data_IF_246801373753
#
_entry.id   IF_246801373753
#
_cell.length_a   1.000
_cell.length_b   1.000
_cell.length_c   1.000
_cell.angle_alpha   90.00
_cell.angle_beta   90.00
_cell.angle_gamma   90.00
#
_symmetry.space_group_name_H-M   'P 1'
#
loop_
_entity.id
_entity.type
_entity.pdbx_description
1 polymer ?
#
# COMPACT_ATOMS: atom_id res chain seq x y z
N UNK A 1 1.41 -5.10 12.48
CA UNK A 1 -0.33 -6.37 12.43
C UNK A 1 -2.08 -5.70 12.89
N UNK A 2 -1.18 -4.97 14.45
CA UNK A 2 -2.92 -4.19 15.09
C UNK A 2 -3.65 -3.75 13.91
N UNK A 3 -3.05 -2.42 13.41
CA UNK A 3 -4.34 -1.53 12.66
C UNK A 3 -4.99 -2.33 11.32
N UNK A 4 -4.54 -3.47 10.73
CA UNK A 4 -5.56 -4.39 9.49
C UNK A 4 -6.24 -5.34 10.13
N UNK A 5 -6.09 -5.85 11.60
CA UNK A 5 -6.95 -6.73 12.54
C UNK A 5 -7.97 -6.11 12.89
N UNK A 6 -7.70 -4.77 13.33
CA UNK A 6 -9.12 -3.79 13.68
C UNK A 6 -9.89 -3.22 12.54
N UNK A 7 -9.34 -2.57 11.41
CA UNK A 7 -9.76 -2.54 10.43
C UNK A 7 -10.52 -3.72 9.64
N UNK A 8 -10.37 -5.02 9.96
CA UNK A 8 -11.57 -6.24 9.54
C UNK A 8 -12.67 -5.86 10.36
N UNK A 9 -12.97 -5.59 12.07
CA UNK A 9 -13.21 -5.47 12.72
C UNK A 9 -14.13 -4.44 12.56
N UNK A 10 -14.34 -3.55 11.68
CA UNK A 10 -15.20 -1.94 11.38
C UNK A 10 -16.23 -2.89 10.74
N UNK A 11 -17.44 -2.36 10.93
CA UNK A 11 -18.43 -2.27 10.25
C UNK A 11 -18.68 -1.92 8.41
N UNK A 12 -19.15 -2.90 7.64
CA UNK A 12 -19.50 -2.79 6.07
C UNK A 12 -19.60 -1.22 5.55
N UNK A 13 -19.95 -0.30 6.13
CA UNK A 13 -20.48 1.27 6.08
C UNK A 13 -19.42 1.73 6.65
N UNK A 14 -18.01 1.73 7.26
CA UNK A 14 -16.95 2.02 7.87
C UNK A 14 -15.78 1.83 6.27
N UNK A 15 -15.90 0.65 6.22
CA UNK A 15 -14.83 0.38 5.17
C UNK A 15 -15.34 0.76 4.03
N UNK A 16 -16.97 0.82 3.51
CA UNK A 16 -17.08 1.67 2.13
C UNK A 16 -16.93 3.13 2.27
N UNK A 17 -17.08 3.31 3.84
CA UNK A 17 -16.06 5.18 3.46
C UNK A 17 -14.81 4.80 3.27
N UNK A 18 -13.98 4.21 3.76
CA UNK A 18 -12.24 4.38 3.27
C UNK A 18 -12.02 3.85 2.10
N UNK A 19 -13.18 3.43 1.74
CA UNK A 19 -12.68 2.57 -0.11
C UNK A 19 -13.53 4.21 -1.36
N UNK A 20 -14.06 5.12 -0.82
CA UNK A 20 -14.82 5.97 -1.17
C UNK A 20 -14.08 7.18 -1.16
N UNK A 21 -12.88 7.28 -0.24
CA UNK A 21 -12.12 8.77 0.02
C UNK A 21 -11.51 8.86 -1.47
N UNK A 22 -11.21 10.19 -1.64
CA UNK A 22 -10.65 9.82 -3.40
C UNK A 22 -9.17 10.07 -3.29
N UNK A 23 -8.58 11.05 -1.60
CA UNK A 23 -7.51 11.09 -1.61
C UNK A 23 -7.21 10.63 -0.21
N UNK A 24 -5.66 10.34 0.63
CA UNK A 24 -5.48 10.26 1.91
C UNK A 24 -6.20 11.54 2.82
N UNK A 25 -6.37 12.50 2.23
CA UNK A 25 -6.87 13.78 2.95
C UNK A 25 -8.12 13.44 3.39
N UNK A 26 -8.87 13.22 2.81
CA UNK A 26 -10.32 13.11 2.82
C UNK A 26 -10.97 11.80 3.87
N UNK A 27 -9.69 10.84 4.70
CA UNK A 27 -10.03 10.18 5.51
C UNK A 27 -10.07 11.08 7.13
N UNK A 28 -10.03 12.31 6.98
CA UNK A 28 -10.50 13.39 8.41
C UNK A 28 -11.96 13.27 8.53
N UNK A 29 -12.79 13.29 7.31
CA UNK A 29 -13.84 13.20 7.62
C UNK A 29 -14.91 11.76 7.79
N UNK A 30 -13.67 11.24 8.25
CA UNK A 30 -14.14 9.31 8.47
C UNK A 30 -13.84 9.19 9.82
N UNK A 31 -15.12 9.31 10.46
CA UNK A 31 -14.91 9.40 12.01
C UNK A 31 -14.40 7.38 12.49
N UNK A 32 -14.42 6.74 11.15
CA UNK A 32 -13.58 5.31 11.76
C UNK A 32 -12.33 5.50 11.48
N UNK A 33 -11.90 6.08 10.89
CA UNK A 33 -10.35 6.89 10.84
C UNK A 33 -9.52 6.69 12.08
N UNK A 34 -10.46 7.52 12.72
CA UNK A 34 -9.65 7.89 14.22
C UNK A 34 -9.56 7.04 15.12
N UNK A 35 -10.31 5.62 14.87
CA UNK A 35 -10.89 4.77 15.78
C UNK A 35 -9.65 3.27 15.11
N UNK A 36 -8.98 3.71 14.72
CA UNK A 36 -7.74 3.04 14.20
C UNK A 36 -6.35 3.23 14.21
N UNK A 37 -6.16 4.48 14.75
CA UNK A 37 -4.75 4.83 15.02
C UNK A 37 -4.67 4.79 16.90
N UNK A 38 -3.21 4.87 16.99
CA UNK A 38 -3.67 4.71 18.87
C UNK A 38 -4.10 6.58 19.18
N UNK A 39 -4.54 6.39 20.52
CA UNK A 39 -5.61 7.25 21.19
C UNK A 39 -4.89 8.81 21.35
N UNK A 40 -3.47 8.71 21.50
CA UNK A 40 -2.41 9.71 21.45
C UNK A 40 -1.80 10.44 20.18
N UNK A 41 -2.32 9.94 19.22
CA UNK A 41 -2.08 10.02 17.95
C UNK A 41 -3.41 10.81 17.04
N UNK A 42 -2.86 11.75 16.16
CA UNK A 42 -3.95 12.85 15.40
C UNK A 42 -3.31 11.99 13.96
N UNK A 43 -4.63 12.43 13.38
CA UNK A 43 -4.97 11.70 12.06
C UNK A 43 -3.78 13.11 11.09
N UNK A 44 -2.65 12.93 11.05
CA UNK A 44 -1.50 13.32 10.17
C UNK A 44 -0.72 12.96 9.10
N UNK A 45 -0.53 13.26 8.73
CA UNK A 45 -0.70 12.65 7.03
C UNK A 45 0.25 11.27 6.95
N UNK A 46 1.09 10.63 7.97
CA UNK A 46 1.18 9.30 7.75
C UNK A 46 0.32 8.25 7.83
N UNK A 47 -0.64 8.60 8.98
CA UNK A 47 -1.79 8.17 9.06
C UNK A 47 -2.57 7.93 7.76
N UNK A 48 -2.58 8.85 7.53
CA UNK A 48 -3.91 9.25 5.99
C UNK A 48 -3.38 8.50 5.47
N UNK A 49 -2.10 8.16 4.73
CA UNK A 49 -1.44 7.18 3.96
C UNK A 49 -1.64 6.23 3.82
N UNK A 50 -1.32 5.08 5.67
CA UNK A 50 -1.69 3.91 5.64
C UNK A 50 -2.95 3.29 5.70
N UNK A 51 -3.94 4.58 6.18
CA UNK A 51 -5.34 3.97 5.86
C UNK A 51 -5.93 3.70 4.59
N UNK A 52 -5.70 5.05 3.35
CA UNK A 52 -5.62 4.90 2.42
C UNK A 52 -5.66 4.16 1.20
N UNK A 53 -4.73 2.93 2.20
CA UNK A 53 -4.05 2.06 1.04
C UNK A 53 -4.41 0.96 1.85
N UNK A 54 -5.10 0.70 2.84
CA UNK A 54 -5.21 -0.58 3.91
C UNK A 54 -6.62 -1.13 3.28
N UNK A 55 -7.41 -0.79 2.26
CA UNK A 55 -8.60 -1.65 1.69
C UNK A 55 -8.56 -2.56 1.19
N UNK A 56 -7.01 -2.36 0.23
CA UNK A 56 -6.64 -2.78 -1.12
C UNK A 56 -5.20 -3.86 -0.96
N UNK A 57 -4.71 -4.03 0.65
CA UNK A 57 -3.37 -4.84 0.38
C UNK A 57 -3.77 -5.79 2.07
N UNK A 58 -3.76 -7.26 1.09
CA UNK A 58 -4.15 -8.65 2.08
C UNK A 58 -2.88 -8.70 2.88
N UNK A 59 -3.03 -9.14 4.08
CA UNK A 59 -1.80 -9.57 4.56
C UNK A 59 -0.86 -10.66 3.78
N UNK A 60 0.51 -10.92 3.71
CA UNK A 60 1.16 -12.02 4.02
C UNK A 60 2.37 -11.79 5.01
N UNK A 61 2.82 -12.49 5.25
CA UNK A 61 4.04 -12.78 5.99
C UNK A 61 5.35 -12.34 5.27
N UNK A 62 6.61 -11.69 5.88
CA UNK A 62 7.51 -11.66 5.40
C UNK A 62 7.99 -11.40 3.35
N UNK A 63 6.41 -10.73 3.18
CA UNK A 63 6.21 -9.90 1.80
C UNK A 63 6.50 -8.93 1.64
N UNK A 64 7.22 -8.41 0.93
CA UNK A 64 7.36 -7.02 0.80
C UNK A 64 6.12 -6.42 -0.61
N UNK A 65 5.84 -5.12 -0.42
CA UNK A 65 4.90 -4.70 -1.35
C UNK A 65 5.26 -4.74 -3.22
N UNK A 66 6.24 -4.61 -3.01
CA UNK A 66 7.20 -4.33 -4.48
C UNK A 66 7.47 -5.16 -5.31
N UNK A 67 7.62 -6.80 -4.78
CA UNK A 67 8.12 -8.23 -5.04
C UNK A 67 6.46 -8.53 -4.63
N UNK A 68 5.72 -8.07 -4.35
CA UNK A 68 4.15 -8.66 -4.39
C UNK A 68 3.52 -8.10 -5.70
N UNK A 69 3.91 -6.81 -6.47
CA UNK A 69 3.45 -6.33 -7.63
C UNK A 69 3.85 -6.91 -8.29
N UNK A 70 5.19 -7.02 -8.61
CA UNK A 70 5.89 -7.43 -9.89
C UNK A 70 5.32 -9.08 -10.11
N UNK A 71 4.63 -9.11 -9.53
CA UNK A 71 3.41 -10.70 -10.33
C UNK A 71 2.63 -10.55 -11.37
N UNK A 72 2.11 -9.18 -11.06
CA UNK A 72 0.81 -8.99 -12.34
C UNK A 72 0.88 -7.18 -12.70
N UNK A 73 2.00 -6.48 -12.22
CA UNK A 73 1.95 -5.00 -12.55
C UNK A 73 3.40 -4.93 -13.45
N UNK A 74 3.17 -4.25 -14.41
CA UNK A 74 4.07 -3.69 -15.72
C UNK A 74 4.99 -2.82 -15.20
N UNK A 75 6.32 -2.76 -14.98
CA UNK A 75 7.19 -1.79 -14.21
C UNK A 75 6.74 -0.57 -15.01
N UNK A 76 6.08 -0.29 -16.05
CA UNK A 76 5.90 1.59 -16.61
C UNK A 76 5.14 1.60 -15.42
N UNK A 77 4.07 1.06 -14.91
CA UNK A 77 3.04 2.12 -14.15
C UNK A 77 3.50 1.77 -12.67
N UNK A 78 4.30 1.16 -12.25
CA UNK A 78 4.84 1.89 -11.01
C UNK A 78 5.95 2.46 -11.11
N UNK A 79 6.83 3.13 -12.92
CA UNK A 79 7.35 4.03 -12.50
C UNK A 79 6.45 5.20 -12.38
N UNK A 80 4.94 5.27 -12.88
CA UNK A 80 4.57 6.48 -12.92
C UNK A 80 4.38 6.59 -11.86
N UNK A 81 4.25 5.67 -10.41
CA UNK A 81 3.95 6.09 -9.29
C UNK A 81 5.33 6.79 -8.54
N UNK A 82 6.28 6.34 -9.21
CA UNK A 82 7.28 7.30 -8.30
C UNK A 82 8.24 8.36 -8.88
N UNK A 83 7.58 8.82 -10.04
CA UNK A 83 7.59 9.72 -10.65
C UNK A 83 6.84 11.17 -10.34
N UNK A 84 5.68 10.48 -9.85
CA UNK A 84 4.51 11.19 -9.57
C UNK A 84 4.07 12.27 -7.88
N UNK A 85 3.89 13.33 -7.86
CA UNK A 85 3.90 14.21 -6.56
C UNK A 85 3.07 13.73 -5.75
N UNK A 86 3.01 13.83 -4.46
CA UNK A 86 1.55 13.92 -3.78
C UNK A 86 0.85 14.83 -4.01
N UNK A 87 -0.91 14.17 -4.03
CA UNK A 87 -1.30 13.32 -3.18
C UNK A 87 -1.12 11.90 -4.97
N UNK A 88 -0.95 12.23 -5.89
CA UNK A 88 -1.59 11.82 -7.13
C UNK A 88 -0.67 10.30 -7.10
N UNK A 89 0.86 10.14 -6.89
CA UNK A 89 1.76 9.26 -6.47
C UNK A 89 0.81 7.79 -5.54
N UNK A 90 0.22 8.46 -4.56
CA UNK A 90 -0.50 7.20 -3.11
C UNK A 90 -1.95 7.04 -4.21
N UNK A 91 -2.53 7.72 -4.98
CA UNK A 91 -4.06 7.71 -6.23
C UNK A 91 -3.08 6.59 -6.81
N UNK A 92 -1.72 6.69 -7.76
CA UNK A 92 -1.64 5.88 -8.78
C UNK A 92 -1.47 4.56 -7.93
N UNK A 93 -0.68 4.84 -6.87
CA UNK A 93 -0.25 3.48 -6.08
C UNK A 93 -1.85 2.43 -5.80
N UNK A 94 -2.60 3.39 -5.19
CA UNK A 94 -4.44 2.72 -5.18
C UNK A 94 -4.29 1.88 -5.92
N UNK A 95 -5.05 2.40 -6.96
CA UNK A 95 -5.21 1.83 -8.58
C UNK A 95 -4.40 0.67 -8.79
N UNK A 96 -3.27 0.40 -8.39
CA UNK A 96 -2.09 -0.41 -8.79
C UNK A 96 -2.82 -1.67 -7.70
N UNK A 97 -2.70 -1.11 -6.31
CA UNK A 97 -3.49 -2.16 -5.67
C UNK A 97 -4.90 -3.21 -5.46
N UNK A 98 -5.33 -1.97 -6.12
CA UNK A 98 -6.91 -2.53 -6.38
C UNK A 98 -6.81 -3.38 -7.25
N UNK A 99 -6.26 -3.03 -8.60
CA UNK A 99 -6.32 -4.24 -9.41
C UNK A 99 -5.57 -5.23 -9.65
N UNK A 100 -4.18 -5.20 -8.85
CA UNK A 100 -3.50 -6.22 -8.41
C UNK A 100 -4.00 -7.26 -6.92
N UNK A 101 -4.59 -6.74 -6.16
CA UNK A 101 -5.24 -7.20 -4.55
C UNK A 101 -3.66 -7.75 -3.96
N UNK A 102 -2.76 -6.73 -3.62
CA UNK A 102 -1.56 -7.48 -3.33
C UNK A 102 -1.38 -7.95 -2.25
N UNK A 103 -0.69 -9.42 -1.82
CA UNK A 103 -0.65 -9.81 -0.34
C UNK A 103 0.87 -9.56 -0.43
N UNK A 104 1.16 -8.62 0.78
CA UNK A 104 2.21 -8.78 1.35
C UNK A 104 2.47 -8.06 3.17
N UNK A 105 3.28 -8.10 3.63
CA UNK A 105 3.80 -7.64 4.99
C UNK A 105 3.08 -6.39 5.38
N UNK A 106 2.41 -6.27 6.47
CA UNK A 106 1.67 -5.09 6.94
C UNK A 106 2.42 -4.10 7.96
N UNK A 107 3.16 -5.05 8.12
CA UNK A 107 4.37 -4.45 8.93
C UNK A 107 5.38 -3.72 8.73
N UNK A 108 5.53 -3.90 6.91
CA UNK A 108 6.35 -3.38 6.48
C UNK A 108 6.02 -2.41 5.69
N UNK A 109 4.95 -2.70 5.06
CA UNK A 109 4.05 -1.76 4.66
C UNK A 109 3.84 -0.58 4.91
N UNK A 110 3.23 -0.81 6.34
CA UNK A 110 2.59 0.38 7.01
C UNK A 110 4.09 1.19 7.18
N UNK A 111 4.73 0.63 7.55
CA UNK A 111 6.18 1.76 7.79
C UNK A 111 6.52 2.05 6.49
N UNK A 112 6.41 1.71 5.33
CA UNK A 112 7.02 2.47 4.22
C UNK A 112 5.45 3.35 3.69
N UNK A 113 4.01 2.71 3.96
CA UNK A 113 3.08 4.55 3.63
C UNK A 113 3.16 5.61 4.56
N UNK A 114 3.99 4.97 6.13
CA UNK A 114 3.82 6.53 7.20
C UNK A 114 4.83 7.23 6.78
N UNK A 115 5.96 6.50 6.53
CA UNK A 115 7.44 7.24 5.68
C UNK A 115 7.13 7.73 4.15
N UNK A 116 6.38 7.45 3.72
CA UNK A 116 6.26 7.77 2.32
C UNK A 116 7.13 9.00 1.96
N UNK A 117 7.74 8.51 0.80
CA UNK A 117 8.73 9.91 0.22
C UNK A 117 9.86 9.69 -0.74
N UNK A 118 10.75 9.88 -1.27
CA UNK A 118 12.09 9.20 -2.18
C UNK A 118 12.36 8.27 -1.72
N UNK A 119 12.64 8.25 -0.54
CA UNK A 119 13.58 7.11 -0.11
C UNK A 119 12.93 5.58 -0.14
N UNK A 120 11.35 5.38 0.37
CA UNK A 120 10.13 4.80 0.09
C UNK A 120 9.63 3.92 -1.33
N UNK A 121 10.09 5.39 -2.03
CA UNK A 121 9.69 5.11 -3.38
C UNK A 121 10.53 4.05 -3.88
N UNK A 122 11.99 4.81 -3.86
CA UNK A 122 12.85 4.27 -4.47
C UNK A 122 13.06 2.26 -4.05
N UNK A 123 13.02 2.02 -2.79
CA UNK A 123 12.99 0.88 -1.98
C UNK A 123 11.88 -0.08 -2.66
N UNK A 124 10.93 0.97 -2.78
CA UNK A 124 9.48 0.24 -3.60
C UNK A 124 9.65 -0.70 -5.05
N UNK A 125 10.86 -0.01 -5.43
CA UNK A 125 11.29 -0.08 -6.83
C UNK A 125 12.06 -1.05 -7.06
N UNK A 126 13.15 -1.20 -5.69
CA UNK A 126 13.82 -1.94 -5.76
C UNK A 126 13.71 -3.72 -5.85
N UNK A 127 12.79 -3.25 -4.44
CA UNK A 127 12.26 -4.54 -4.41
C UNK A 127 11.44 -5.14 -5.03
N UNK A 128 10.85 -4.29 -6.42
CA UNK A 128 9.74 -4.81 -7.63
C UNK A 128 11.00 -5.35 -8.58
N UNK A 129 12.22 -5.03 -8.68
CA UNK A 129 12.87 -5.33 -9.78
C UNK A 129 13.78 -6.36 -9.14
N UNK A 130 13.69 -6.45 -8.10
CA UNK A 130 14.89 -8.08 -7.46
C UNK A 130 13.88 -8.79 -7.67
N UNK A 131 12.76 -9.18 -7.42
CA UNK A 131 11.46 -9.87 -7.74
C UNK A 131 11.28 -10.31 -9.22
N UNK A 132 11.26 -9.30 -10.01
CA UNK A 132 11.46 -9.51 -11.61
C UNK A 132 12.41 -10.38 -11.59
N UNK A 133 14.02 -9.99 -11.43
CA UNK A 133 15.40 -10.89 -12.09
C UNK A 133 15.05 -12.05 -11.01
N UNK A 134 14.54 -12.20 -10.59
CA UNK A 134 14.26 -13.72 -9.54
C UNK A 134 13.47 -14.84 -10.57
N UNK A 135 12.74 -14.02 -11.24
CA UNK A 135 11.20 -14.57 -12.21
C UNK A 135 12.20 -14.87 -13.11
N UNK A 136 13.03 -14.23 -13.76
CA UNK A 136 13.46 -14.49 -15.46
C UNK A 136 14.76 -15.83 -15.08
N UNK A 137 15.52 -15.20 -13.95
CA UNK A 137 16.53 -16.38 -13.59
C UNK A 137 16.18 -18.05 -13.33
N UNK A 138 14.36 -18.17 -13.04
CA UNK A 138 13.77 -19.74 -12.55
C UNK A 138 12.92 -19.91 -14.35
N UNK A 139 12.89 -19.24 -15.09
CA UNK A 139 12.27 -19.89 -16.59
C UNK A 139 13.75 -20.58 -17.26
N UNK A 140 14.75 -19.84 -17.41
CA UNK A 140 16.02 -19.99 -17.94
C UNK A 140 16.72 -22.03 -17.36
N UNK A 141 16.00 -22.58 -16.72
CA UNK A 141 16.40 -23.67 -16.36
C UNK A 141 15.68 -25.16 -16.55
N UNK A 142 14.45 -24.49 -17.49
CA UNK A 142 13.12 -25.61 -17.88
C UNK A 142 13.10 -25.53 -19.09
N UNK A 143 14.19 -25.75 -19.77
CA UNK A 143 14.51 -26.29 -21.55
C UNK A 143 16.13 -26.98 -21.47
#
# INVERSE_FOLDING_TARGET
MAIRQQFEKLSSGYKAAFRRAASPRDLVEIPGAYRLIPKEENLHAGWQRVLFLLPYITHAENKRLGAALAVKIKEQRLFQVIRSDAPTDLIHLRRICQYASPQADWQMVGEMLFYWGKGQKTRLVEDYLNALRRQSSSTDFTD
#
